data_IF_287726792623
#
_entry.id   IF_287726792623
#
_cell.length_a   1.000
_cell.length_b   1.000
_cell.length_c   1.000
_cell.angle_alpha   90.00
_cell.angle_beta   90.00
_cell.angle_gamma   90.00
#
_symmetry.space_group_name_H-M   'P 1'
#
loop_
_entity.id
_entity.type
_entity.pdbx_description
1 polymer ?
#
# COMPACT_ATOMS: atom_id res chain seq x y z
N UNK A 1 -1.02 -1.70 6.11
CA UNK A 1 -1.29 -1.76 7.53
C UNK A 1 -3.00 -2.43 6.74
N UNK A 2 -3.40 -1.51 5.95
CA UNK A 2 -4.88 -1.93 5.51
C UNK A 2 -5.04 -3.24 5.31
N UNK A 3 -4.54 -4.04 4.39
CA UNK A 3 -4.75 -5.40 4.12
C UNK A 3 -5.55 -6.13 5.46
N UNK A 4 -5.09 -6.38 6.39
CA UNK A 4 -5.38 -7.19 7.79
C UNK A 4 -6.77 -6.90 7.85
N UNK A 5 -7.02 -5.81 8.29
CA UNK A 5 -8.35 -5.71 8.52
C UNK A 5 -9.54 -5.86 7.78
N UNK A 6 -9.22 -5.65 6.22
CA UNK A 6 -9.73 -6.29 4.75
C UNK A 6 -10.27 -7.66 4.85
N UNK A 7 -8.89 -8.27 4.75
CA UNK A 7 -9.00 -10.08 4.73
C UNK A 7 -9.37 -10.74 5.94
N UNK A 8 -9.61 -9.76 7.17
CA UNK A 8 -10.48 -10.57 8.11
C UNK A 8 -11.92 -10.25 7.68
N UNK A 9 -12.46 -8.94 7.81
CA UNK A 9 -13.61 -8.42 7.51
C UNK A 9 -14.47 -9.45 6.08
N UNK A 10 -13.69 -9.73 5.04
CA UNK A 10 -13.92 -10.72 3.81
C UNK A 10 -13.61 -12.02 4.45
N UNK A 11 -12.73 -12.45 4.90
CA UNK A 11 -12.78 -13.87 5.65
C UNK A 11 -14.01 -14.15 6.45
N UNK A 12 -14.37 -13.62 7.52
CA UNK A 12 -15.43 -13.07 8.81
C UNK A 12 -17.04 -13.97 7.72
N UNK A 13 -16.76 -12.52 6.70
CA UNK A 13 -18.18 -12.65 5.58
C UNK A 13 -18.34 -14.04 5.16
N UNK A 14 -17.16 -14.74 4.86
CA UNK A 14 -17.05 -16.08 3.67
C UNK A 14 -17.47 -17.12 4.96
N UNK A 15 -16.83 -16.64 5.67
CA UNK A 15 -17.74 -17.91 6.85
C UNK A 15 -18.50 -18.24 7.18
N UNK A 16 -19.79 -17.06 7.32
CA UNK A 16 -20.60 -17.06 7.72
C UNK A 16 -21.55 -17.83 6.79
N UNK A 17 -21.44 -16.73 5.41
CA UNK A 17 -22.42 -17.84 4.27
C UNK A 17 -21.52 -19.04 4.26
N UNK A 18 -20.77 -19.61 4.88
CA UNK A 18 -20.17 -20.86 4.41
C UNK A 18 -19.79 -20.95 3.13
N UNK A 19 -19.48 -20.08 2.23
CA UNK A 19 -19.24 -20.09 0.72
C UNK A 19 -18.41 -19.48 0.29
N UNK A 20 -17.41 -19.96 -0.72
CA UNK A 20 -16.58 -18.62 -1.52
C UNK A 20 -17.42 -17.29 -1.75
N UNK A 21 -16.95 -16.06 -1.42
CA UNK A 21 -16.96 -14.68 -1.94
C UNK A 21 -17.32 -14.53 -3.32
N UNK A 22 -18.81 -14.08 -3.77
CA UNK A 22 -18.72 -13.71 -5.70
C UNK A 22 -19.22 -12.08 -5.61
N UNK A 23 -18.35 -11.76 -6.86
CA UNK A 23 -18.64 -10.19 -7.14
C UNK A 23 -17.81 -9.37 -5.94
N UNK A 24 -17.39 -8.17 -6.27
CA UNK A 24 -16.13 -7.48 -5.59
C UNK A 24 -16.69 -6.69 -4.83
N UNK A 25 -16.25 -7.32 -3.86
CA UNK A 25 -16.00 -6.89 -2.36
C UNK A 25 -15.29 -5.75 -1.51
N UNK A 26 -13.76 -5.62 -1.91
CA UNK A 26 -12.78 -4.82 -2.37
C UNK A 26 -12.07 -3.96 -3.62
N UNK A 27 -11.66 -3.41 -3.90
CA UNK A 27 -11.81 -2.10 -4.65
C UNK A 27 -9.88 -1.87 -4.65
N UNK A 28 -9.32 -2.16 -5.11
CA UNK A 28 -8.02 -1.24 -4.81
C UNK A 28 -7.24 -0.68 -5.92
N UNK A 29 -7.42 0.63 -5.86
CA UNK A 29 -6.57 1.56 -6.60
C UNK A 29 -5.15 1.97 -6.86
N UNK A 30 -4.57 1.78 -7.65
CA UNK A 30 -3.31 2.11 -7.71
C UNK A 30 -2.89 2.81 -9.04
N UNK A 31 -2.21 4.31 -8.62
CA UNK A 31 -1.94 5.13 -9.94
C UNK A 31 -1.04 4.26 -10.86
N UNK A 32 -0.41 3.59 -10.56
CA UNK A 32 0.78 2.74 -11.78
C UNK A 32 0.63 1.29 -11.89
N UNK A 33 0.94 0.63 -12.89
CA UNK A 33 0.68 -0.93 -12.90
C UNK A 33 2.24 -1.40 -12.24
N UNK A 34 2.99 -0.35 -12.02
CA UNK A 34 3.92 -0.96 -11.92
C UNK A 34 4.10 -1.44 -10.00
N UNK A 35 3.22 -0.43 -9.36
CA UNK A 35 2.52 -0.53 -8.00
C UNK A 35 1.56 -2.13 -7.75
N UNK A 36 0.97 -2.27 -8.75
CA UNK A 36 -0.09 -3.22 -8.74
C UNK A 36 0.77 -4.50 -8.58
N UNK A 37 1.98 -4.86 -9.84
CA UNK A 37 2.92 -5.82 -9.67
C UNK A 37 3.13 -6.04 -8.56
N UNK A 38 3.66 -5.24 -7.91
CA UNK A 38 4.45 -4.99 -6.73
C UNK A 38 3.61 -5.49 -5.58
N UNK A 39 2.08 -5.98 -5.86
CA UNK A 39 1.47 -6.01 -4.36
C UNK A 39 1.13 -8.12 -4.48
N UNK A 40 1.44 -8.29 -5.74
CA UNK A 40 1.46 -9.81 -6.21
C UNK A 40 1.90 -11.09 -5.43
N UNK A 41 2.92 -10.63 -5.03
CA UNK A 41 3.71 -11.27 -3.81
C UNK A 41 3.05 -11.64 -2.41
N UNK A 42 2.77 -9.85 -2.04
CA UNK A 42 2.28 -10.01 -0.65
C UNK A 42 0.88 -11.08 -0.67
N UNK A 43 -0.06 -10.44 -1.89
CA UNK A 43 -1.38 -10.99 -2.12
C UNK A 43 -1.11 -12.35 -1.95
N UNK A 44 -0.53 -12.78 -2.64
CA UNK A 44 -0.75 -14.05 -2.88
C UNK A 44 -0.12 -15.07 -1.54
N UNK A 45 0.64 -14.20 -0.59
CA UNK A 45 1.51 -15.01 0.32
C UNK A 45 0.38 -14.94 1.46
N UNK A 46 -0.83 -14.17 1.76
CA UNK A 46 -1.72 -13.82 2.63
C UNK A 46 -2.92 -14.09 1.89
N UNK A 47 -3.19 -14.44 0.96
CA UNK A 47 -4.26 -15.07 0.22
C UNK A 47 -4.50 -16.82 -0.07
N UNK A 48 -3.52 -17.27 -0.41
CA UNK A 48 -2.97 -18.38 -0.55
C UNK A 48 -3.67 -19.45 0.80
N UNK A 49 -3.57 -19.09 1.65
CA UNK A 49 -3.96 -19.80 3.36
C UNK A 49 -5.20 -19.87 3.67
N UNK A 50 -5.92 -19.31 2.66
CA UNK A 50 -7.36 -19.00 2.67
C UNK A 50 -8.79 -20.16 1.71
N UNK A 51 -7.61 -21.16 1.31
CA UNK A 51 -8.24 -22.74 0.49
C UNK A 51 -8.87 -21.69 -0.80
N UNK A 52 -8.65 -20.95 -1.14
CA UNK A 52 -9.50 -20.29 -2.42
C UNK A 52 -10.63 -19.56 -1.80
N UNK A 53 -11.25 -19.17 -0.59
CA UNK A 53 -12.26 -18.52 -0.45
C UNK A 53 -12.29 -17.28 -0.44
N UNK A 54 -11.13 -16.68 -0.68
CA UNK A 54 -10.93 -15.00 -0.55
C UNK A 54 -9.66 -15.20 -1.84
N UNK A 55 -9.68 -14.82 -3.01
CA UNK A 55 -9.75 -14.55 -4.16
C UNK A 55 -9.09 -13.29 -4.47
N UNK A 56 -8.32 -12.85 -5.53
CA UNK A 56 -7.38 -11.69 -5.94
C UNK A 56 -7.52 -11.56 -7.41
N UNK A 57 -7.94 -10.45 -8.05
CA UNK A 57 -7.52 -10.53 -9.12
C UNK A 57 -6.45 -9.39 -9.75
N UNK A 58 -5.39 -8.94 -10.38
CA UNK A 58 -4.57 -7.94 -11.11
C UNK A 58 -4.90 -7.96 -12.13
N UNK A 59 -5.95 -6.88 -12.24
CA UNK A 59 -6.66 -6.46 -13.72
C UNK A 59 -6.31 -4.78 -14.49
N UNK A 60 -4.96 -5.45 -15.39
CA UNK A 60 -4.65 -4.53 -15.70
C UNK A 60 -4.19 -4.56 -17.29
N UNK A 61 -3.83 -4.02 -18.14
CA UNK A 61 -3.64 -4.18 -19.08
C UNK A 61 -2.50 -5.34 -19.36
N UNK A 62 -1.55 -5.97 -18.96
CA UNK A 62 -1.38 -7.31 -18.62
C UNK A 62 -1.88 -8.38 -18.43
N UNK A 63 -3.30 -8.47 -17.68
CA UNK A 63 -4.04 -9.64 -17.15
C UNK A 63 -4.74 -10.42 -18.76
N UNK A 64 -4.10 -11.58 -19.09
CA UNK A 64 -4.72 -12.09 -20.04
C UNK A 64 -6.13 -12.51 -20.68
N UNK A 65 -6.66 -11.82 -21.78
CA UNK A 65 -7.92 -12.24 -22.29
C UNK A 65 -8.83 -13.95 -21.94
N UNK A 66 -7.92 -15.05 -21.91
CA UNK A 66 -8.34 -16.36 -21.64
C UNK A 66 -7.75 -17.21 -20.85
N UNK A 67 -8.84 -17.82 -20.15
CA UNK A 67 -8.17 -18.64 -19.18
C UNK A 67 -7.35 -20.13 -19.98
N UNK A 68 -7.48 -20.23 -20.97
CA UNK A 68 -6.79 -21.21 -21.55
C UNK A 68 -4.83 -21.06 -21.84
N UNK A 69 -4.73 -19.67 -21.62
CA UNK A 69 -3.79 -19.73 -21.80
C UNK A 69 -2.57 -19.85 -20.21
N UNK A 70 -3.30 -19.92 -19.14
CA UNK A 70 -2.86 -20.24 -18.18
C UNK A 70 -3.58 -20.76 -16.95
N UNK A 71 -3.82 -22.13 -18.20
CA UNK A 71 -4.99 -23.32 -17.13
C UNK A 71 -4.33 -23.98 -15.70
N UNK A 72 -2.79 -24.42 -15.93
CA UNK A 72 -2.11 -25.16 -15.45
C UNK A 72 -1.63 -23.94 -14.58
N UNK A 73 -1.36 -22.88 -14.34
CA UNK A 73 -0.87 -21.81 -13.34
C UNK A 73 -2.32 -21.70 -12.63
N UNK A 74 -3.25 -21.67 -12.96
CA UNK A 74 -4.55 -21.17 -12.27
C UNK A 74 -4.95 -22.82 -11.52
N UNK A 75 -5.07 -23.78 -11.58
CA UNK A 75 -5.11 -25.00 -10.76
C UNK A 75 -3.87 -24.95 -9.93
N UNK A 76 -2.82 -24.45 -9.79
CA UNK A 76 -1.68 -23.93 -8.74
C UNK A 76 -2.35 -22.78 -7.73
N UNK A 77 -2.76 -22.28 -8.11
CA UNK A 77 -2.82 -20.49 -7.49
C UNK A 77 -4.45 -20.66 -7.19
N UNK A 78 -5.32 -21.31 -6.69
CA UNK A 78 -7.09 -20.95 -6.46
C UNK A 78 -7.45 -19.59 -6.24
N UNK A 79 -6.15 -19.43 -5.17
CA UNK A 79 -6.69 -18.00 -4.67
C UNK A 79 -6.17 -16.27 -5.71
N UNK A 80 -5.90 -16.52 -7.12
CA UNK A 80 -5.49 -16.01 -8.13
C UNK A 80 -6.53 -15.77 -9.08
N UNK A 81 -7.45 -14.98 -9.62
CA UNK A 81 -7.79 -15.43 -10.56
C UNK A 81 -7.09 -14.71 -12.27
N UNK A 82 -6.81 -15.40 -13.00
CA UNK A 82 -5.61 -15.19 -13.88
C UNK A 82 -6.06 -14.47 -15.41
N UNK A 83 -7.25 -14.44 -15.31
CA UNK A 83 -7.64 -14.35 -16.74
C UNK A 83 -8.53 -13.40 -16.46
N UNK A 84 -9.13 -12.21 -18.06
CA UNK A 84 -10.54 -11.50 -17.85
C UNK A 84 -11.44 -12.22 -18.02
N UNK A 85 -11.72 -13.27 -18.76
CA UNK A 85 -12.88 -14.27 -18.80
C UNK A 85 -12.78 -15.16 -17.69
N UNK A 86 -12.14 -15.47 -16.75
CA UNK A 86 -12.55 -15.56 -15.70
C UNK A 86 -13.11 -15.14 -14.13
N UNK A 87 -12.02 -13.69 -14.38
CA UNK A 87 -12.86 -12.37 -13.42
C UNK A 87 -14.35 -12.14 -13.93
N UNK A 88 -14.75 -12.34 -15.25
CA UNK A 88 -16.30 -11.89 -16.04
C UNK A 88 -17.13 -13.17 -15.38
N UNK A 89 -17.15 -14.29 -15.14
CA UNK A 89 -17.12 -15.64 -14.93
C UNK A 89 -17.64 -15.76 -13.88
N UNK A 90 -16.80 -15.41 -12.93
CA UNK A 90 -16.61 -15.87 -11.35
C UNK A 90 -15.60 -14.06 -10.79
N UNK A 91 -16.73 -13.13 -10.86
CA UNK A 91 -15.45 -12.05 -9.94
C UNK A 91 -14.87 -12.10 -8.73
N UNK A 92 -13.49 -12.09 -9.06
CA UNK A 92 -12.90 -12.30 -7.31
C UNK A 92 -13.19 -11.02 -6.46
N UNK A 93 -13.14 -11.55 -5.03
CA UNK A 93 -14.05 -10.27 -4.02
C UNK A 93 -12.49 -9.51 -3.55
N UNK A 94 -11.23 -9.50 -4.56
CA UNK A 94 -10.45 -8.60 -4.31
C UNK A 94 -10.04 -8.02 -5.69
N UNK A 95 -10.28 -7.09 -5.86
CA UNK A 95 -10.15 -6.51 -7.44
C UNK A 95 -8.87 -5.34 -7.00
N UNK A 96 -7.67 -5.63 -8.01
CA UNK A 96 -6.53 -4.86 -7.88
C UNK A 96 -6.74 -3.85 -9.59
N UNK A 97 -6.82 -2.53 -9.34
CA UNK A 97 -6.37 -2.16 -10.79
C UNK A 97 -6.05 -1.03 -10.28
N UNK A 98 -6.10 0.14 -11.50
CA UNK A 98 -5.96 1.38 -11.85
C UNK A 98 -6.93 2.08 -12.88
N UNK A 99 -7.11 3.49 -12.30
CA UNK A 99 -8.71 4.55 -12.82
C UNK A 99 -8.79 4.22 -14.15
N UNK A 100 -7.58 3.79 -15.01
CA UNK A 100 -7.81 3.84 -16.66
C UNK A 100 -8.63 2.60 -16.75
N UNK A 101 -8.25 1.51 -16.55
CA UNK A 101 -8.55 -0.07 -16.16
C UNK A 101 -10.26 0.12 -15.59
N UNK A 102 -10.22 0.29 -14.82
CA UNK A 102 -11.68 0.86 -13.88
C UNK A 102 -12.92 1.24 -14.69
N UNK A 103 -12.28 2.62 -15.33
CA UNK A 103 -13.00 3.39 -16.97
C UNK A 103 -13.07 1.84 -17.51
N UNK A 104 -12.53 1.52 -17.97
CA UNK A 104 -12.83 0.47 -19.01
C UNK A 104 -13.65 -1.01 -18.84
N UNK A 105 -13.98 -1.14 -17.43
CA UNK A 105 -14.39 -2.42 -16.79
C UNK A 105 -16.22 -1.72 -16.91
N UNK A 106 -16.35 -0.40 -16.38
CA UNK A 106 -17.35 -0.13 -16.19
C UNK A 106 -17.77 0.65 -17.42
N UNK A 107 -17.36 0.72 -19.12
CA UNK A 107 -17.74 1.16 -20.01
C UNK A 107 -18.23 0.33 -21.06
N UNK A 108 -17.13 -0.73 -20.71
CA UNK A 108 -16.77 -2.22 -22.03
C UNK A 108 -17.85 -3.32 -21.58
N UNK A 109 -18.85 -3.02 -22.39
CA UNK A 109 -20.29 -4.73 -22.32
C UNK A 109 -19.49 -5.77 -22.00
N UNK A 110 -18.28 -6.12 -22.28
CA UNK A 110 -17.75 -7.78 -22.03
C UNK A 110 -17.40 -7.14 -21.27
N UNK A 111 -16.95 -6.50 -20.29
CA UNK A 111 -16.66 -6.60 -18.65
C UNK A 111 -17.95 -6.33 -17.69
N UNK A 112 -19.44 -6.22 -18.67
CA UNK A 112 -20.57 -5.71 -17.77
C UNK A 112 -20.63 -6.75 -16.34
N UNK A 113 -20.71 -8.13 -16.57
CA UNK A 113 -20.69 -9.22 -15.89
C UNK A 113 -20.10 -9.10 -14.58
N UNK A 114 -18.73 -8.49 -14.21
CA UNK A 114 -18.04 -8.32 -13.08
C UNK A 114 -18.75 -7.05 -12.25
N UNK A 115 -19.14 -5.92 -13.10
CA UNK A 115 -20.10 -5.04 -12.10
C UNK A 115 -21.59 -5.78 -11.81
N UNK A 116 -22.67 -6.20 -13.09
CA UNK A 116 -23.36 -7.15 -12.55
C UNK A 116 -24.06 -8.12 -11.45
N UNK A 117 -22.90 -8.81 -11.45
CA UNK A 117 -22.52 -9.83 -10.38
C UNK A 117 -22.09 -8.96 -8.49
N UNK A 118 -21.78 -8.18 -8.95
CA UNK A 118 -20.96 -7.10 -7.59
C UNK A 118 -22.73 -6.44 -7.54
N UNK A 119 -23.18 -5.59 -8.23
CA UNK A 119 -24.55 -4.67 -7.80
C UNK A 119 -25.71 -5.72 -7.04
N UNK A 120 -25.68 -7.23 -8.16
CA UNK A 120 -26.64 -7.87 -7.57
C UNK A 120 -26.71 -8.51 -6.14
N UNK A 121 -25.42 -8.38 -5.54
CA UNK A 121 -25.53 -8.53 -4.04
C UNK A 121 -24.92 -7.50 -3.32
N UNK A 122 -24.87 -5.98 -4.06
CA UNK A 122 -24.41 -4.98 -3.38
C UNK A 122 -22.91 -5.45 -2.34
N UNK A 123 -21.95 -5.48 -3.35
CA UNK A 123 -20.81 -6.42 -2.34
C UNK A 123 -19.64 -5.99 -2.01
N UNK A 124 -20.02 -4.35 -2.84
CA UNK A 124 -18.42 -3.80 -2.68
C UNK A 124 -18.69 -2.73 -1.16
N UNK A 125 -17.89 -2.99 -0.16
CA UNK A 125 -17.70 -2.81 1.21
C UNK A 125 -16.51 -2.08 1.06
N UNK A 126 -15.33 -1.97 0.46
CA UNK A 126 -13.85 -1.80 0.69
C UNK A 126 -13.78 -0.88 -0.62
N UNK A 127 -13.08 0.60 -0.57
CA UNK A 127 -12.01 0.98 -1.46
C UNK A 127 -11.19 1.46 -1.15
N UNK A 128 -9.76 1.32 -1.47
CA UNK A 128 -8.45 1.30 -1.13
C UNK A 128 -7.85 2.30 -2.45
N UNK A 129 -7.63 3.26 -1.95
CA UNK A 129 -6.72 4.86 -2.75
C UNK A 129 -5.52 4.51 -2.09
N UNK A 130 -4.57 3.63 -2.79
CA UNK A 130 -2.65 4.05 -2.55
C UNK A 130 -2.35 4.76 -3.41
N UNK A 131 -0.61 5.07 -2.71
CA UNK A 131 -0.41 6.94 -3.08
C UNK A 131 -1.47 8.21 -3.31
N UNK A 132 -2.17 7.88 -2.67
CA UNK A 132 -3.41 8.78 -3.13
C UNK A 132 -3.03 10.52 -3.16
N UNK A 133 -2.06 11.21 -2.55
CA UNK A 133 -1.16 12.01 -2.85
C UNK A 133 -1.02 12.34 -4.29
N UNK A 134 -0.81 11.34 -4.86
CA UNK A 134 -0.16 11.48 -6.60
C UNK A 134 -1.67 11.92 -7.26
N UNK A 135 -3.20 11.92 -6.42
CA UNK A 135 -4.35 12.37 -7.03
C UNK A 135 -3.87 13.85 -6.75
N UNK A 136 -3.66 15.45 -7.57
CA UNK A 136 -3.49 16.23 -7.29
C UNK A 136 -4.40 17.11 -8.54
N UNK A 137 -4.95 18.60 -7.81
CA UNK A 137 -5.45 19.06 -8.78
C UNK A 137 -6.58 18.18 -9.84
N UNK A 138 -7.02 18.69 -10.88
CA UNK A 138 -7.87 17.92 -12.20
C UNK A 138 -8.05 16.18 -11.64
N UNK A 139 -6.67 15.32 -11.66
CA UNK A 139 -6.78 14.14 -10.91
C UNK A 139 -7.98 14.00 -9.89
N UNK A 140 -7.69 14.85 -8.88
CA UNK A 140 -8.70 14.25 -7.98
C UNK A 140 -10.17 14.68 -8.41
N UNK A 141 -9.98 15.25 -9.03
CA UNK A 141 -11.67 15.89 -9.75
C UNK A 141 -12.09 14.66 -10.53
N UNK A 142 -11.41 14.32 -11.12
CA UNK A 142 -11.55 13.31 -11.44
C UNK A 142 -11.98 11.54 -11.26
N UNK A 143 -10.82 11.74 -9.99
CA UNK A 143 -11.31 9.80 -9.29
C UNK A 143 -12.37 10.09 -8.20
N UNK A 144 -12.65 11.23 -8.27
CA UNK A 144 -14.06 11.87 -7.08
C UNK A 144 -15.18 11.62 -7.81
N UNK A 145 -14.82 11.91 -9.50
CA UNK A 145 -16.48 11.54 -10.03
C UNK A 145 -16.30 10.30 -10.73
N UNK A 146 -15.19 9.52 -10.74
CA UNK A 146 -15.10 7.78 -10.81
C UNK A 146 -15.69 7.28 -9.97
N UNK A 147 -15.26 7.56 -8.81
CA UNK A 147 -15.67 6.81 -7.07
C UNK A 147 -17.29 6.62 -7.63
N UNK A 148 -17.64 8.14 -7.47
CA UNK A 148 -19.21 8.26 -7.79
C UNK A 148 -20.07 7.41 -8.72
N UNK A 149 -19.54 7.41 -9.90
CA UNK A 149 -19.86 6.31 -11.01
C UNK A 149 -19.47 5.20 -10.36
N UNK A 150 -18.66 4.67 -9.61
CA UNK A 150 -18.51 3.50 -9.14
C UNK A 150 -19.27 2.78 -7.98
N UNK A 151 -19.57 3.77 -7.29
CA UNK A 151 -20.54 3.64 -6.04
C UNK A 151 -21.92 3.15 -6.84
N UNK A 152 -22.45 4.05 -7.90
CA UNK A 152 -23.95 3.96 -8.77
C UNK A 152 -23.75 2.36 -9.25
N UNK A 153 -22.42 2.04 -9.88
CA UNK A 153 -22.62 0.98 -11.01
C UNK A 153 -22.63 -0.07 -9.90
N UNK A 154 -21.91 -0.34 -9.10
CA UNK A 154 -22.05 -1.18 -8.01
C UNK A 154 -23.53 -1.16 -7.10
N UNK A 155 -24.27 -0.18 -7.33
CA UNK A 155 -25.39 -0.14 -6.28
C UNK A 155 -24.84 0.06 -4.66
N UNK A 156 -24.27 0.62 -4.60
CA UNK A 156 -23.92 0.43 -2.96
C UNK A 156 -23.89 2.44 -2.82
N UNK A 157 -23.88 2.98 -1.67
CA UNK A 157 -23.91 4.48 -1.11
C UNK A 157 -22.79 4.47 -0.56
N UNK A 158 -22.25 5.63 -0.63
CA UNK A 158 -20.61 6.03 -0.11
C UNK A 158 -20.28 5.81 1.08
N UNK A 159 -21.77 5.49 2.31
CA UNK A 159 -21.96 5.38 4.13
C UNK A 159 -22.06 4.04 4.25
N UNK A 160 -21.78 3.24 3.27
CA UNK A 160 -22.17 2.01 3.16
C UNK A 160 -20.68 1.12 2.94
N UNK A 161 -19.89 1.98 2.47
CA UNK A 161 -18.46 1.50 2.16
C UNK A 161 -17.33 2.48 2.57
N UNK A 162 -16.60 1.60 2.96
CA UNK A 162 -15.31 1.96 3.92
C UNK A 162 -13.97 2.68 2.96
N UNK A 163 -13.38 3.56 2.93
CA UNK A 163 -12.74 4.15 2.38
C UNK A 163 -11.67 3.79 2.80
N UNK A 164 -10.47 3.64 2.16
CA UNK A 164 -8.84 3.63 2.42
C UNK A 164 -7.96 4.61 2.10
N UNK A 165 -7.43 5.42 2.29
CA UNK A 165 -6.43 6.22 1.60
C UNK A 165 -5.06 6.30 2.21
N UNK A 166 -4.07 5.60 1.21
CA UNK A 166 -2.63 5.77 1.81
C UNK A 166 -1.49 6.76 1.21
N UNK A 167 -0.91 7.72 2.07
CA UNK A 167 0.05 8.13 1.64
C UNK A 167 1.27 8.64 2.42
N UNK A 168 2.35 8.75 1.25
CA UNK A 168 3.64 9.14 2.54
C UNK A 168 4.25 9.90 2.43
N UNK A 169 3.08 11.42 2.36
CA UNK A 169 3.46 12.68 3.03
C UNK A 169 2.63 13.31 3.74
N UNK A 170 2.97 12.74 4.95
CA UNK A 170 2.08 13.39 5.99
C UNK A 170 3.23 13.90 7.25
N UNK A 171 3.45 15.69 7.14
CA UNK A 171 4.22 16.38 7.74
C UNK A 171 4.29 17.31 8.16
N UNK A 172 3.06 17.88 8.00
CA UNK A 172 2.43 19.25 8.91
C UNK A 172 1.53 19.13 9.45
N UNK A 173 1.61 20.20 10.29
CA UNK A 173 0.72 20.40 11.89
C UNK A 173 -0.74 20.38 11.38
N UNK A 174 -0.88 20.99 9.56
CA UNK A 174 -2.31 20.64 9.36
C UNK A 174 -2.64 19.93 8.02
N UNK A 175 -1.23 18.81 8.39
CA UNK A 175 -1.76 17.37 7.26
C UNK A 175 -2.67 16.60 8.20
N UNK A 176 -3.48 16.88 8.87
CA UNK A 176 -4.58 15.69 9.28
C UNK A 176 -5.55 16.16 8.66
N UNK A 177 -6.16 18.03 8.57
CA UNK A 177 -7.61 18.35 8.51
C UNK A 177 -7.37 18.15 7.12
N UNK A 178 -6.13 18.37 6.51
CA UNK A 178 -6.52 18.79 5.33
C UNK A 178 -6.47 17.17 4.44
N UNK A 179 -6.04 15.90 5.10
CA UNK A 179 -6.74 15.08 4.58
C UNK A 179 -7.65 14.62 5.01
N UNK A 180 -8.72 15.00 5.80
CA UNK A 180 -9.65 14.78 6.12
C UNK A 180 -10.25 15.33 4.82
N UNK A 181 -10.08 16.97 4.62
CA UNK A 181 -11.02 17.28 4.08
C UNK A 181 -10.80 16.87 2.61
N UNK A 182 -9.63 16.28 1.86
CA UNK A 182 -9.37 15.53 0.71
C UNK A 182 -10.08 14.44 0.59
N UNK A 183 -9.73 13.90 1.56
CA UNK A 183 -10.85 12.19 1.85
C UNK A 183 -12.15 12.57 1.71
N UNK A 184 -13.09 13.32 1.98
CA UNK A 184 -14.43 13.67 2.48
C UNK A 184 -14.83 14.75 0.82
N UNK A 185 -14.24 15.15 0.53
CA UNK A 185 -14.12 15.64 -0.59
C UNK A 185 -14.42 14.28 -1.93
N UNK A 186 -13.32 13.80 -2.20
CA UNK A 186 -13.01 12.22 -2.41
C UNK A 186 -13.86 11.46 -2.75
N UNK A 187 -14.09 11.03 -1.33
CA UNK A 187 -15.43 9.56 -1.47
C UNK A 187 -16.63 10.13 -0.99
N UNK A 188 -16.91 11.44 -0.68
CA UNK A 188 -18.29 11.92 -0.76
C UNK A 188 -19.10 11.66 0.82
N UNK A 189 -18.20 11.76 1.59
CA UNK A 189 -18.53 11.47 3.43
C UNK A 189 -18.01 12.51 3.97
N UNK A 190 -18.85 12.32 5.38
CA UNK A 190 -18.30 13.82 6.42
C UNK A 190 -17.02 13.63 6.68
N UNK A 191 -16.66 15.03 7.14
CA UNK A 191 -15.27 14.66 8.28
C UNK A 191 -14.71 13.99 9.08
N UNK A 192 -16.36 14.04 9.63
CA UNK A 192 -16.21 13.32 10.82
C UNK A 192 -16.71 11.82 11.12
N UNK A 193 -16.15 11.76 10.24
CA UNK A 193 -16.21 10.08 9.45
C UNK A 193 -15.20 9.30 9.74
N UNK A 194 -14.21 10.40 9.18
CA UNK A 194 -12.76 10.00 8.66
C UNK A 194 -11.81 10.29 9.69
N UNK A 195 -11.12 8.98 10.33
CA UNK A 195 -9.58 9.07 11.10
C UNK A 195 -8.61 8.60 10.41
N UNK A 196 -7.38 9.72 10.86
CA UNK A 196 -6.36 9.94 10.28
C UNK A 196 -5.23 9.04 11.19
N UNK A 197 -4.77 8.18 10.48
CA UNK A 197 -3.75 7.26 11.42
C UNK A 197 -2.57 7.56 11.28
N UNK A 198 -1.91 7.91 11.84
CA UNK A 198 -0.05 8.59 11.44
C UNK A 198 0.44 7.80 12.16
N UNK A 199 1.45 7.47 11.79
CA UNK A 199 2.91 6.40 11.86
C UNK A 199 3.63 7.13 12.79
N UNK A 200 4.00 6.64 13.89
CA UNK A 200 5.48 7.44 14.71
C UNK A 200 6.96 6.77 14.15
N UNK A 201 7.88 7.14 13.93
CA UNK A 201 8.88 6.78 13.27
C UNK A 201 9.57 6.11 14.86
N UNK A 202 9.66 4.94 14.96
CA UNK A 202 10.43 4.28 16.06
C UNK A 202 11.66 4.12 15.93
N UNK A 203 12.43 5.39 16.71
CA UNK A 203 13.65 4.96 16.69
C UNK A 203 14.46 4.00 17.31
N UNK A 204 15.33 2.99 17.08
CA UNK A 204 15.61 1.95 17.70
C UNK A 204 16.55 2.50 18.98
N UNK A 205 16.28 2.05 20.05
CA UNK A 205 17.12 2.44 21.09
C UNK A 205 18.52 1.25 20.94
N UNK A 206 19.78 2.50 21.07
CA UNK A 206 21.42 1.97 21.06
C UNK A 206 21.67 1.67 22.40
N UNK A 207 22.74 0.40 22.30
CA UNK A 207 23.32 0.22 23.69
C UNK A 207 23.82 1.00 24.60
N UNK A 208 23.42 0.86 25.86
CA UNK A 208 24.25 2.10 26.20
C UNK A 208 25.82 1.95 26.70
N UNK A 209 26.06 0.73 26.94
CA UNK A 209 27.23 0.16 26.84
C UNK A 209 28.34 0.69 25.45
N UNK A 210 29.25 1.65 25.38
CA UNK A 210 30.46 1.45 24.47
C UNK A 210 31.46 0.97 24.65
N UNK A 211 31.63 0.25 24.00
CA UNK A 211 33.15 -0.11 23.89
C UNK A 211 33.44 0.26 23.06
N UNK A 212 34.29 1.47 22.64
CA UNK A 212 34.74 2.49 21.66
C UNK A 212 35.53 1.73 20.76
N UNK A 213 35.26 0.55 19.82
CA UNK A 213 35.56 -0.06 18.66
C UNK A 213 35.55 0.99 17.59
N UNK A 214 36.48 1.78 17.66
CA UNK A 214 36.86 2.63 16.61
C UNK A 214 36.86 1.50 15.48
N UNK A 215 36.15 0.75 14.31
CA UNK A 215 35.99 -0.21 13.09
C UNK A 215 36.50 1.25 12.36
N UNK A 216 37.33 1.03 11.28
CA UNK A 216 37.80 1.91 10.47
C UNK A 216 36.55 1.90 8.99
N UNK A 217 36.10 3.07 8.44
CA UNK A 217 35.24 2.93 6.94
C UNK A 217 35.52 1.86 6.15
N UNK A 218 36.88 1.49 6.04
CA UNK A 218 37.29 0.36 4.89
C UNK A 218 36.71 -0.89 5.90
N UNK A 219 36.88 -1.22 7.46
CA UNK A 219 36.11 -2.55 7.53
C UNK A 219 34.75 -2.62 7.43
N UNK A 220 33.95 -1.43 7.41
CA UNK A 220 32.72 -1.57 7.14
C UNK A 220 32.51 -1.54 6.29
N UNK A 221 32.85 -1.22 5.03
CA UNK A 221 32.57 -1.65 3.33
C UNK A 221 33.03 -2.85 3.22
N UNK A 222 34.01 -3.79 3.94
CA UNK A 222 34.47 -5.22 3.72
C UNK A 222 32.81 -5.89 3.99
N UNK A 223 32.27 -5.16 4.86
CA UNK A 223 30.87 -6.63 5.13
C UNK A 223 29.85 -6.58 3.88
N UNK A 224 30.17 -7.75 3.77
CA UNK A 224 29.21 -8.33 2.79
C UNK A 224 27.42 -7.98 2.98
N UNK A 225 26.66 -7.86 1.70
CA UNK A 225 25.10 -7.89 2.10
C UNK A 225 24.47 -8.67 2.01
N UNK A 226 24.26 -9.81 3.14
CA UNK A 226 23.67 -11.09 3.90
C UNK A 226 22.78 -10.66 5.43
N UNK A 227 21.55 -11.54 5.19
CA UNK A 227 21.00 -10.72 6.31
C UNK A 227 21.68 -11.41 7.89
N UNK A 228 22.55 -12.54 8.06
CA UNK A 228 23.23 -12.18 9.09
C UNK A 228 24.53 -11.29 9.20
N UNK A 229 24.54 -10.89 8.18
CA UNK A 229 25.73 -10.06 8.25
C UNK A 229 24.47 -8.27 8.25
N UNK A 230 23.66 -8.10 8.33
CA UNK A 230 22.78 -7.25 8.57
C UNK A 230 22.98 -6.77 10.44
N UNK A 231 22.69 -7.91 11.12
CA UNK A 231 23.03 -7.90 12.59
C UNK A 231 24.47 -7.39 12.70
N UNK A 232 25.28 -7.90 12.23
CA UNK A 232 26.34 -7.89 12.72
C UNK A 232 26.92 -6.43 12.16
N UNK A 233 26.68 -5.53 11.19
CA UNK A 233 26.47 -4.61 10.63
C UNK A 233 26.33 -3.44 11.62
N UNK A 234 24.97 -3.42 12.05
CA UNK A 234 24.01 -2.46 13.20
C UNK A 234 24.92 -2.71 14.39
N UNK A 235 25.45 -3.81 14.56
CA UNK A 235 26.26 -4.33 15.92
C UNK A 235 27.61 -2.95 15.69
N UNK A 236 28.28 -3.09 14.52
CA UNK A 236 29.14 -2.32 14.25
C UNK A 236 29.57 -0.87 13.88
N UNK A 237 28.02 -0.38 13.63
CA UNK A 237 27.45 0.76 13.81
C UNK A 237 27.44 1.04 14.59
N UNK A 238 26.48 0.65 15.51
CA UNK A 238 25.78 0.84 16.94
C UNK A 238 27.41 1.08 17.75
N UNK A 239 28.38 1.06 17.67
CA UNK A 239 29.85 0.58 18.41
C UNK A 239 30.60 2.14 17.60
N UNK A 240 30.07 2.31 16.55
CA UNK A 240 30.95 3.41 16.18
C UNK A 240 30.61 4.86 16.28
N UNK A 241 31.56 5.75 16.77
CA UNK A 241 31.22 6.90 17.63
C UNK A 241 30.52 7.81 16.15
N UNK A 242 31.11 8.05 15.49
CA UNK A 242 30.77 9.00 14.37
C UNK A 242 29.30 8.39 13.49
N UNK A 243 28.97 7.17 13.57
CA UNK A 243 27.97 6.13 12.97
C UNK A 243 26.54 6.93 13.68
N UNK A 244 26.79 6.86 15.25
CA UNK A 244 26.28 7.70 16.68
C UNK A 244 25.55 9.17 16.16
N UNK A 245 26.94 9.89 16.38
CA UNK A 245 26.56 10.84 16.18
C UNK A 245 26.13 11.55 14.68
N UNK A 246 26.49 10.87 13.81
CA UNK A 246 25.28 10.87 12.23
C UNK A 246 24.07 10.59 12.33
N UNK A 247 23.68 9.72 13.03
CA UNK A 247 23.14 9.36 13.64
C UNK A 247 21.76 9.81 14.32
N UNK A 248 22.18 10.73 15.64
CA UNK A 248 22.32 11.69 16.43
C UNK A 248 21.68 12.50 15.57
N UNK A 249 22.52 13.58 14.53
CA UNK A 249 21.73 14.57 13.79
C UNK A 249 20.66 14.06 12.85
N UNK A 250 20.47 12.94 12.40
CA UNK A 250 19.44 12.95 11.64
C UNK A 250 18.08 12.71 12.33
N UNK A 251 18.41 11.80 13.47
CA UNK A 251 17.07 12.17 14.21
C UNK A 251 16.92 13.06 15.04
N UNK A 252 17.53 13.70 15.63
CA UNK A 252 17.30 15.57 16.05
C UNK A 252 16.68 16.21 14.72
N UNK A 253 16.91 15.73 13.51
CA UNK A 253 16.68 16.85 12.60
C UNK A 253 15.29 16.13 12.18
N UNK A 254 15.02 15.15 12.43
CA UNK A 254 13.81 14.24 11.85
C UNK A 254 12.53 14.49 13.12
N UNK A 255 12.66 15.26 14.38
CA UNK A 255 12.24 15.52 15.60
C UNK A 255 11.67 17.27 15.28
N UNK A 256 12.55 17.91 14.62
CA UNK A 256 12.73 19.44 14.44
C UNK A 256 11.87 20.15 13.12
N UNK A 257 12.50 19.05 12.24
CA UNK A 257 11.74 19.43 10.11
C UNK A 257 11.44 18.32 10.14
N UNK A 258 10.75 17.83 9.42
CA UNK A 258 10.45 16.82 8.54
C UNK A 258 11.32 16.22 6.95
N UNK A 259 12.13 17.76 6.71
CA UNK A 259 13.10 17.78 5.73
C UNK A 259 14.39 17.02 5.88
N UNK A 260 14.52 16.25 4.93
CA UNK A 260 15.61 15.55 4.99
C UNK A 260 16.96 15.82 4.66
N UNK A 261 17.45 15.66 5.42
CA UNK A 261 18.96 16.27 5.40
C UNK A 261 20.29 15.71 4.12
N UNK A 262 20.34 16.41 3.44
CA UNK A 262 21.28 16.28 2.21
C UNK A 262 22.53 15.41 2.61
N UNK A 263 23.72 14.49 2.16
CA UNK A 263 24.71 14.54 2.34
C UNK A 263 25.43 15.39 3.10
N UNK A 264 25.63 16.59 2.05
CA UNK A 264 26.48 18.05 2.79
C UNK A 264 26.18 18.66 3.91
N UNK A 265 24.87 18.59 4.33
CA UNK A 265 24.39 19.42 5.37
C UNK A 265 24.92 18.38 6.20
N UNK A 266 25.23 17.08 6.21
CA UNK A 266 25.32 16.10 7.62
C UNK A 266 26.97 16.22 7.68
N UNK A 267 27.58 16.58 6.75
CA UNK A 267 29.33 16.61 6.70
C UNK A 267 29.44 18.14 7.22
N UNK A 268 28.82 19.10 6.84
CA UNK A 268 29.06 20.58 7.65
C UNK A 268 28.22 20.43 9.00
N UNK A 269 27.55 19.76 9.34
CA UNK A 269 27.09 19.79 10.72
C UNK A 269 28.06 18.82 11.46
N UNK A 270 28.84 17.81 11.05
CA UNK A 270 29.76 16.88 11.56
C UNK A 270 31.05 17.81 11.52
N UNK A 271 31.59 18.79 10.80
CA UNK A 271 32.53 19.27 10.49
C UNK A 271 32.32 20.29 11.59
N UNK A 272 31.25 21.16 12.17
CA UNK A 272 31.30 21.96 12.82
C UNK A 272 31.55 21.89 14.03
N UNK A 273 31.45 20.52 14.63
CA UNK A 273 32.20 20.05 15.90
C UNK A 273 33.59 19.26 15.88
N UNK A 274 33.91 18.77 14.53
CA UNK A 274 35.50 17.97 14.15
C UNK A 274 36.16 18.75 12.92
N UNK A 275 37.15 19.55 13.56
CA UNK A 275 37.88 19.40 11.94
C UNK A 275 38.29 18.61 11.39
N UNK A 276 37.70 18.12 10.61
CA UNK A 276 38.44 16.36 9.92
C UNK A 276 39.03 16.95 9.16
N UNK A 277 40.05 16.83 9.15
CA UNK A 277 41.11 17.22 8.16
C UNK A 277 40.94 15.53 6.63
N UNK A 278 40.63 15.99 5.42
CA UNK A 278 40.36 14.92 4.65
C UNK A 278 41.86 14.53 4.54
#
# INVERSE_FOLDING_TARGET
>A
CFMVPILNDLFELSENINAPLEGVHALFLYPLNALINSQEERLSAWTQHFGGKLRYCLYNGNTPESESSNRTLQKDRPYQVLSRELMRKSPAPILVTNGTMLEYIMVRQIDAPIIEKSRAKKSLRWIVLDEAHSYVGSQAAELALQLRRVLEAFGVEAKDVRFVATSATIADSNAEQQLKTYLSQLAGIEESQIEVIGGRRAVPQLKLETNHNKLSLKELSEIESDLEVSAKRFEALESNQTAREIREIIVQQGTESYKPLTSLEIKEKLNADYAISV
#
